data_IF_660909324676
#
_entry.id   IF_660909324676
#
_cell.length_a   1.000
_cell.length_b   1.000
_cell.length_c   1.000
_cell.angle_alpha   90.00
_cell.angle_beta   90.00
_cell.angle_gamma   90.00
#
_symmetry.space_group_name_H-M   'P 1'
#
loop_
_entity.id
_entity.type
_entity.pdbx_description
1 polymer ?
#
# COMPACT_ATOMS: atom_id res chain seq x y z
N UNK A 1 34.16 -2.37 -45.71
CA UNK A 1 33.89 -3.43 -44.97
C UNK A 1 34.03 -3.17 -43.15
N UNK A 2 34.84 -2.55 -42.87
CA UNK A 2 35.52 -2.62 -41.46
C UNK A 2 34.72 -0.90 -40.45
N UNK A 3 34.29 -0.52 -41.70
CA UNK A 3 33.35 0.58 -40.80
C UNK A 3 31.63 0.03 -41.09
N UNK A 4 31.55 -0.56 -41.21
CA UNK A 4 29.85 -1.21 -41.35
C UNK A 4 30.11 -2.21 -40.26
N UNK A 5 30.86 -2.98 -39.63
CA UNK A 5 30.95 -3.67 -38.64
C UNK A 5 31.34 -2.71 -37.61
N UNK A 6 31.79 -1.90 -37.52
CA UNK A 6 31.97 -1.29 -36.43
C UNK A 6 30.69 -0.25 -36.28
N UNK A 7 29.80 0.14 -37.03
CA UNK A 7 28.46 0.57 -37.04
C UNK A 7 27.59 -0.17 -36.14
N UNK A 8 27.47 -1.58 -36.49
CA UNK A 8 26.73 -2.74 -36.27
C UNK A 8 26.84 -2.71 -35.05
N UNK A 9 28.59 -3.03 -34.49
CA UNK A 9 28.87 -2.81 -33.11
C UNK A 9 28.31 -2.14 -32.08
N UNK A 10 28.59 -1.09 -32.62
CA UNK A 10 28.00 0.49 -31.67
C UNK A 10 26.49 0.28 -31.74
N UNK A 11 25.94 0.19 -32.53
CA UNK A 11 24.19 -0.48 -32.93
C UNK A 11 24.06 -1.41 -31.77
N UNK A 12 24.61 -2.56 -31.73
CA UNK A 12 24.17 -3.98 -30.55
C UNK A 12 25.08 -2.90 -29.02
N UNK A 13 25.50 -2.14 -28.99
CA UNK A 13 26.29 -1.40 -27.31
C UNK A 13 25.09 -0.83 -27.01
N UNK A 14 24.61 0.12 -27.95
CA UNK A 14 23.21 1.29 -27.72
C UNK A 14 22.04 0.57 -27.05
N UNK A 15 22.13 -0.38 -28.23
CA UNK A 15 20.11 -1.59 -27.51
C UNK A 15 20.68 -2.40 -26.27
N UNK A 16 22.24 -2.83 -25.93
CA UNK A 16 22.33 -3.35 -24.35
C UNK A 16 22.11 -2.68 -23.57
N UNK A 17 22.58 -1.30 -23.78
CA UNK A 17 22.41 0.32 -22.47
C UNK A 17 20.97 0.60 -22.13
N UNK A 18 20.39 0.24 -23.44
CA UNK A 18 18.83 0.94 -23.00
C UNK A 18 17.99 -0.17 -22.63
N UNK A 19 18.64 -1.27 -22.17
CA UNK A 19 17.71 -2.43 -21.36
C UNK A 19 18.22 -2.35 -20.33
N UNK A 20 19.35 -1.51 -19.33
CA UNK A 20 19.43 -1.13 -17.81
C UNK A 20 18.55 0.18 -17.77
N UNK A 21 17.99 0.77 -18.38
CA UNK A 21 17.34 2.15 -18.59
C UNK A 21 16.12 1.60 -17.94
N UNK A 22 15.12 0.59 -18.62
CA UNK A 22 13.71 0.26 -18.44
C UNK A 22 13.86 0.10 -16.90
N UNK A 23 13.37 0.79 -15.72
CA UNK A 23 13.17 0.99 -14.66
C UNK A 23 12.93 -0.86 -13.62
N UNK A 24 14.01 -0.65 -12.28
CA UNK A 24 13.58 -1.44 -11.58
C UNK A 24 12.20 -2.03 -11.33
N UNK A 25 11.89 -2.96 -12.19
CA UNK A 25 10.12 -3.84 -12.28
C UNK A 25 9.89 -3.67 -10.91
N UNK A 26 8.74 -3.04 -10.54
CA UNK A 26 8.58 -3.21 -9.22
C UNK A 26 8.32 -4.41 -9.05
N UNK A 27 9.41 -4.60 -8.10
CA UNK A 27 9.39 -6.34 -7.26
C UNK A 27 8.08 -7.27 -6.80
N UNK A 28 7.38 -7.19 -7.53
CA UNK A 28 6.36 -7.73 -7.07
C UNK A 28 6.61 -9.23 -5.81
N UNK A 29 7.50 -8.68 -3.68
CA UNK A 29 7.23 -9.98 -3.41
C UNK A 29 5.60 -11.04 -2.98
N UNK A 30 5.91 -12.08 -3.34
CA UNK A 30 5.30 -12.73 -2.96
C UNK A 30 5.62 -14.02 -2.68
N UNK A 31 5.25 -14.48 -1.63
CA UNK A 31 5.76 -15.95 -0.79
C UNK A 31 5.30 -17.12 -1.18
N UNK A 32 6.32 -18.01 -1.34
CA UNK A 32 6.07 -19.31 -2.14
C UNK A 32 4.49 -20.02 -1.50
N UNK A 33 4.46 -19.79 -0.23
CA UNK A 33 3.35 -20.64 0.57
C UNK A 33 2.16 -19.72 1.17
N UNK A 34 2.19 -18.79 0.20
CA UNK A 34 1.11 -17.38 0.39
C UNK A 34 -0.03 -18.30 0.18
N UNK A 35 -0.37 -19.35 -0.80
CA UNK A 35 -1.54 -19.98 -1.04
C UNK A 35 -2.34 -21.13 -0.03
N UNK A 36 -0.98 -21.41 0.81
CA UNK A 36 -1.54 -22.14 1.84
C UNK A 36 -1.13 -21.94 3.27
N UNK A 37 -1.07 -20.45 2.89
CA UNK A 37 -1.28 -20.07 4.66
C UNK A 37 -3.04 -19.23 4.43
N UNK A 38 -3.00 -18.66 2.98
CA UNK A 38 -4.36 -18.24 2.72
C UNK A 38 -5.62 -18.95 3.09
N UNK A 39 -5.36 -20.53 2.83
CA UNK A 39 -6.63 -21.57 3.18
C UNK A 39 -6.57 -21.89 4.30
N UNK A 40 -5.28 -21.46 5.74
CA UNK A 40 -5.74 -21.32 6.80
C UNK A 40 -6.61 -20.45 7.71
N UNK A 41 -6.21 -18.99 6.92
CA UNK A 41 -6.73 -17.81 7.47
C UNK A 41 -8.67 -17.57 7.00
N UNK A 42 -9.46 -17.56 8.06
CA UNK A 42 -10.76 -17.15 7.86
C UNK A 42 -10.58 -15.97 7.35
N UNK A 43 -11.30 -15.46 6.40
CA UNK A 43 -11.75 -14.18 5.54
C UNK A 43 -12.95 -13.48 6.75
N UNK A 44 -12.00 -12.10 7.50
CA UNK A 44 -11.94 -11.42 8.27
C UNK A 44 -12.70 -10.35 7.66
N UNK A 45 -14.23 -9.69 7.44
CA UNK A 45 -14.52 -8.48 7.27
C UNK A 45 -13.94 -7.11 8.12
N UNK A 46 -13.80 -6.49 7.31
CA UNK A 46 -12.60 -4.93 7.44
C UNK A 46 -13.88 -4.56 7.25
N UNK A 47 -14.31 -4.03 8.63
CA UNK A 47 -16.04 -3.20 8.05
C UNK A 47 -15.04 -1.30 8.26
N UNK A 48 -15.05 -0.91 7.13
CA UNK A 48 -14.46 0.61 7.01
C UNK A 48 -15.84 1.63 7.69
N UNK A 49 -15.29 2.85 8.76
CA UNK A 49 -16.04 3.59 9.14
C UNK A 49 -15.93 4.75 8.38
N UNK A 50 -16.85 5.60 8.06
CA UNK A 50 -16.85 6.72 7.71
C UNK A 50 -16.92 7.79 8.68
N UNK A 51 -16.40 8.83 8.70
CA UNK A 51 -16.42 9.90 9.61
C UNK A 51 -16.61 11.00 8.92
N UNK A 52 -17.75 11.79 9.44
CA UNK A 52 -18.24 13.10 9.15
C UNK A 52 -18.01 14.07 10.28
N UNK A 53 -17.04 15.23 9.53
CA UNK A 53 -17.23 16.75 10.40
C UNK A 53 -18.31 17.62 10.12
N UNK A 54 -18.53 17.84 10.98
CA UNK A 54 -19.91 19.04 10.87
C UNK A 54 -19.60 19.92 12.31
N UNK A 55 -19.48 21.18 11.51
CA UNK A 55 -19.58 22.47 12.33
C UNK A 55 -20.53 22.88 12.65
N UNK A 56 -20.95 23.47 13.82
CA UNK A 56 -22.12 24.39 14.48
C UNK A 56 -22.27 25.57 13.18
N UNK A 57 -21.39 26.51 12.51
CA UNK A 57 -21.07 27.49 12.79
C UNK A 57 -19.89 27.06 11.30
N UNK A 58 -20.37 27.18 9.72
CA UNK A 58 -19.41 27.31 8.47
C UNK A 58 -18.32 28.07 8.73
N UNK A 59 -16.75 27.59 8.22
CA UNK A 59 -15.68 29.11 8.66
C UNK A 59 -15.71 29.35 7.13
N UNK A 60 -15.85 30.59 7.04
CA UNK A 60 -15.67 31.34 6.13
C UNK A 60 -14.84 30.75 4.59
N UNK A 61 -13.91 30.21 4.92
CA UNK A 61 -12.78 29.75 3.99
C UNK A 61 -13.02 28.37 4.23
N UNK A 62 -14.34 27.33 4.28
CA UNK A 62 -14.61 26.08 4.19
C UNK A 62 -13.81 25.53 2.70
N UNK A 63 -12.58 25.37 2.64
CA UNK A 63 -12.41 24.54 1.39
C UNK A 63 -13.10 23.37 2.06
N UNK A 64 -13.94 22.33 0.54
CA UNK A 64 -14.60 21.57 0.54
C UNK A 64 -13.48 20.60 0.61
N UNK A 65 -12.22 20.55 -0.44
CA UNK A 65 -11.28 19.61 -0.99
C UNK A 65 -10.47 19.54 0.46
N UNK A 66 -10.07 20.71 1.05
CA UNK A 66 -9.32 20.19 2.34
C UNK A 66 -10.33 19.50 3.16
N UNK A 67 -11.58 19.77 3.57
CA UNK A 67 -12.22 19.42 4.26
C UNK A 67 -13.10 17.94 3.96
N UNK A 68 -12.87 16.90 3.21
CA UNK A 68 -13.54 15.73 2.66
C UNK A 68 -11.74 15.11 2.47
N UNK A 69 -10.72 15.76 2.57
CA UNK A 69 -9.41 14.73 3.10
C UNK A 69 -9.31 14.85 4.11
N UNK A 70 -9.19 15.84 5.70
CA UNK A 70 -9.47 15.92 6.50
C UNK A 70 -10.76 14.59 7.51
N UNK A 71 -11.67 14.71 6.70
CA UNK A 71 -12.88 13.28 7.10
C UNK A 71 -12.07 11.99 6.77
N UNK A 72 -11.67 11.97 5.82
CA UNK A 72 -10.60 11.01 5.41
C UNK A 72 -9.43 10.25 6.44
N UNK A 73 -8.80 11.44 6.72
CA UNK A 73 -7.86 11.58 7.41
C UNK A 73 -8.13 11.01 8.84
N UNK A 74 -9.25 11.13 9.19
CA UNK A 74 -9.46 11.24 10.85
C UNK A 74 -10.22 9.61 10.92
N UNK A 75 -10.90 9.42 9.62
CA UNK A 75 -11.03 8.01 9.22
C UNK A 75 -10.02 6.76 9.04
N UNK A 76 -9.53 7.15 8.85
CA UNK A 76 -7.83 6.06 8.87
C UNK A 76 -7.62 6.24 10.16
N UNK A 77 -7.59 7.25 11.26
CA UNK A 77 -6.50 7.74 12.46
C UNK A 77 -7.72 6.62 13.38
N UNK A 78 -9.05 6.84 13.22
CA UNK A 78 -9.90 6.24 14.04
C UNK A 78 -9.94 4.68 13.78
N UNK A 79 -10.13 4.08 12.68
CA UNK A 79 -9.64 2.79 12.69
C UNK A 79 -9.09 2.30 13.07
N UNK A 80 -7.49 2.73 12.87
CA UNK A 80 -5.77 2.47 13.21
C UNK A 80 -6.30 2.27 15.07
N UNK A 81 -7.27 2.71 15.70
CA UNK A 81 -7.16 3.30 17.19
C UNK A 81 -7.96 2.15 17.56
N UNK A 82 -9.08 1.96 17.24
CA UNK A 82 -10.22 1.25 17.15
C UNK A 82 -8.96 -0.66 17.11
N UNK A 83 -8.61 -0.88 15.89
CA UNK A 83 -8.25 -2.05 15.73
C UNK A 83 -7.02 -2.45 16.16
N UNK A 84 -6.16 -1.24 16.58
CA UNK A 84 -4.74 -1.38 18.01
C UNK A 84 -5.69 -1.78 19.49
N UNK A 85 -6.74 -1.00 19.64
CA UNK A 85 -7.40 -1.54 20.87
C UNK A 85 -7.76 -2.87 20.99
N UNK A 86 -8.41 -3.66 19.69
CA UNK A 86 -9.01 -5.02 19.75
C UNK A 86 -7.55 -5.83 19.82
N UNK A 87 -6.69 -5.32 19.08
CA UNK A 87 -5.34 -6.36 19.07
C UNK A 87 -4.38 -5.99 20.46
N UNK A 88 -4.53 -5.32 21.78
CA UNK A 88 -4.07 -5.90 22.84
C UNK A 88 -4.58 -6.76 23.10
N UNK A 89 -6.40 -6.76 23.23
CA UNK A 89 -7.24 -7.87 23.74
C UNK A 89 -7.83 -8.74 22.58
N UNK A 90 -6.68 -9.90 22.02
CA UNK A 90 -6.70 -10.39 21.02
C UNK A 90 -6.75 -12.34 21.52
N UNK A 91 -6.28 -12.06 22.67
CA UNK A 91 -6.70 -13.69 23.12
C UNK A 91 -8.08 -13.89 23.58
N UNK A 92 -8.41 -12.75 23.74
CA UNK A 92 -10.17 -12.75 24.52
C UNK A 92 -11.32 -12.98 23.21
N UNK A 93 -10.57 -13.01 21.76
CA UNK A 93 -11.30 -12.46 20.24
C UNK A 93 -11.41 -14.09 19.61
N UNK A 94 -12.13 -14.38 18.92
CA UNK A 94 -12.10 -15.74 18.24
C UNK A 94 -11.54 -15.12 16.99
N UNK A 95 -11.21 -14.31 16.30
CA UNK A 95 -10.89 -13.52 15.33
C UNK A 95 -9.34 -12.22 15.99
N UNK A 96 -7.95 -12.82 14.47
CA UNK A 96 -7.04 -12.48 15.12
C UNK A 96 -7.33 -11.19 13.68
N UNK A 97 -6.76 -10.38 14.32
CA UNK A 97 -6.58 -8.68 13.60
C UNK A 97 -5.19 -8.52 13.07
N UNK A 98 -4.46 -8.21 12.26
CA UNK A 98 -3.29 -7.84 11.39
C UNK A 98 -3.13 -6.58 12.36
N UNK A 99 -1.58 -6.56 12.19
CA UNK A 99 -0.89 -5.12 12.74
C UNK A 99 -0.60 -4.69 11.91
N UNK A 100 -0.52 -4.30 10.66
CA UNK A 100 -0.23 -3.51 9.00
C UNK A 100 1.08 -3.02 9.41
N UNK A 101 1.06 -1.93 11.01
CA UNK A 101 2.13 -1.05 10.77
C UNK A 101 3.54 -2.04 10.35
N UNK A 102 3.49 -3.17 11.55
CA UNK A 102 4.39 -4.24 12.10
C UNK A 102 4.73 -4.92 10.82
N UNK A 103 3.48 -5.61 10.08
CA UNK A 103 3.24 -6.41 9.07
C UNK A 103 4.63 -5.56 8.07
N UNK A 104 3.93 -4.11 7.77
CA UNK A 104 4.68 -3.46 6.68
C UNK A 104 6.48 -3.10 6.99
N UNK A 105 6.54 -3.22 8.43
CA UNK A 105 8.06 -2.88 8.57
C UNK A 105 8.73 -4.34 8.24
N UNK A 106 8.32 -5.59 8.16
CA UNK A 106 8.86 -6.97 8.29
C UNK A 106 8.98 -7.03 6.16
N UNK A 107 8.41 -6.36 5.60
CA UNK A 107 8.07 -6.75 4.08
C UNK A 107 9.53 -5.58 3.42
#
# INVERSE_FOLDING_TARGET
MKKVILILAVCLFACQAMAQLLEPAKQVYKSPHLREAIKAHHTVAILPFDVQITYRKTPKNLDTVWHARQEVELAQQVQFEVYSSLLREFFKYKVRFQNVLETNRLL
#
